data_IF_721962354417
#
_entry.id   IF_721962354417
#
_cell.length_a   1.000
_cell.length_b   1.000
_cell.length_c   1.000
_cell.angle_alpha   90.00
_cell.angle_beta   90.00
_cell.angle_gamma   90.00
#
_symmetry.space_group_name_H-M   'P 1'
#
loop_
_entity.id
_entity.type
_entity.pdbx_description
1 polymer ?
#
# COMPACT_ATOMS: atom_id res chain seq x y z
N UNK A 1 -20.79 -16.33 -6.54
CA UNK A 1 -20.43 -14.96 -6.36
C UNK A 1 -19.27 -14.89 -5.73
N UNK A 2 -18.12 -14.30 -6.41
CA UNK A 2 -16.60 -14.58 -6.00
C UNK A 2 -16.65 -13.42 -4.98
N UNK A 3 -15.68 -14.39 -4.07
CA UNK A 3 -15.86 -13.81 -2.70
C UNK A 3 -14.56 -12.49 -2.89
N UNK A 4 -14.54 -11.09 -2.95
CA UNK A 4 -13.28 -10.29 -3.02
C UNK A 4 -12.66 -10.32 -1.56
N UNK A 5 -11.46 -10.57 -2.29
CA UNK A 5 -10.47 -10.99 -0.87
C UNK A 5 -9.78 -9.38 -0.30
N UNK A 6 -10.89 -9.38 1.07
CA UNK A 6 -9.97 -7.99 1.40
C UNK A 6 -8.89 -8.47 2.58
N UNK A 7 -8.12 -7.46 2.49
CA UNK A 7 -6.26 -8.03 3.08
C UNK A 7 -5.70 -6.51 3.76
N UNK A 8 -5.13 -7.05 4.57
CA UNK A 8 -4.39 -5.55 5.24
C UNK A 8 -3.25 -5.52 4.78
N UNK A 9 -2.40 -4.23 4.22
CA UNK A 9 -1.12 -3.88 3.36
C UNK A 9 -0.29 -4.21 5.21
N UNK A 10 0.61 -4.89 5.19
CA UNK A 10 1.64 -4.65 6.04
C UNK A 10 2.90 -4.32 5.76
N UNK A 11 3.72 -3.96 6.70
CA UNK A 11 5.23 -3.92 6.34
C UNK A 11 5.81 -4.56 5.93
N UNK A 12 7.20 -3.92 5.40
CA UNK A 12 7.88 -4.83 4.64
C UNK A 12 8.71 -6.26 5.74
N UNK A 13 9.07 -7.76 5.35
CA UNK A 13 10.17 -8.28 5.57
C UNK A 13 10.72 -7.75 6.32
N UNK A 14 10.92 -7.66 7.50
CA UNK A 14 12.54 -7.89 8.56
C UNK A 14 13.97 -7.73 7.95
N UNK A 15 13.56 -8.76 6.92
CA UNK A 15 15.08 -9.36 6.21
C UNK A 15 15.36 -8.58 4.95
N UNK A 16 14.47 -7.95 4.72
CA UNK A 16 14.39 -6.63 3.73
C UNK A 16 15.29 -5.56 3.91
N UNK A 17 16.62 -5.77 3.49
CA UNK A 17 17.24 -4.58 3.60
C UNK A 17 17.52 -3.61 2.18
N UNK A 18 16.54 -3.74 1.51
CA UNK A 18 16.42 -2.70 0.45
C UNK A 18 16.17 -1.74 1.25
N UNK A 19 16.67 0.16 0.74
CA UNK A 19 16.43 1.24 0.72
C UNK A 19 14.90 1.70 0.49
N UNK A 20 14.48 0.76 -0.29
CA UNK A 20 13.05 1.02 -0.49
C UNK A 20 12.33 -0.21 -0.69
N UNK A 21 12.33 -1.08 0.78
CA UNK A 21 11.45 -2.21 0.00
C UNK A 21 10.35 -2.18 0.53
N UNK A 22 9.96 -3.29 0.15
CA UNK A 22 8.94 -3.38 -0.55
C UNK A 22 7.22 -3.74 0.40
N UNK A 23 6.21 -3.13 1.02
CA UNK A 23 4.98 -3.23 1.25
C UNK A 23 4.48 -4.99 1.20
N UNK A 24 4.01 -5.36 1.94
CA UNK A 24 3.42 -6.73 1.68
C UNK A 24 1.85 -7.05 1.32
N UNK A 25 1.21 -7.29 0.95
CA UNK A 25 -0.27 -8.17 0.69
C UNK A 25 -0.39 -9.18 0.66
N UNK A 26 -0.64 -9.69 1.52
CA UNK A 26 -0.99 -11.42 1.51
C UNK A 26 0.36 -12.08 1.63
N UNK A 27 1.60 -11.85 1.90
CA UNK A 27 2.70 -11.92 1.51
C UNK A 27 3.56 -11.75 0.66
N UNK A 28 3.24 -11.11 -0.46
CA UNK A 28 3.57 -10.59 -1.79
C UNK A 28 3.54 -9.10 -1.42
N UNK A 29 5.00 -8.87 -2.16
CA UNK A 29 5.42 -7.71 -2.38
C UNK A 29 4.56 -6.57 -2.97
N UNK A 30 4.52 -5.33 -2.75
CA UNK A 30 3.82 -4.64 -3.50
C UNK A 30 4.87 -3.62 -4.45
N UNK A 31 4.01 -3.53 -5.77
CA UNK A 31 4.66 -2.71 -6.76
C UNK A 31 4.06 -1.16 -6.71
N UNK A 32 5.06 -0.07 -6.61
CA UNK A 32 4.91 1.33 -7.28
C UNK A 32 3.81 1.13 -8.44
N UNK A 33 3.18 1.98 -8.49
CA UNK A 33 1.75 2.28 -9.52
C UNK A 33 0.93 1.08 -9.28
N UNK A 34 0.98 0.16 -8.46
CA UNK A 34 -0.32 -0.44 -8.03
C UNK A 34 -1.62 0.41 -7.60
N UNK A 35 -2.69 -0.50 -8.21
CA UNK A 35 -4.15 0.34 -7.27
C UNK A 35 -4.60 -0.78 -7.10
N UNK A 36 -5.79 -0.49 -5.82
CA UNK A 36 -6.23 -0.87 -5.19
C UNK A 36 -7.70 -0.36 -4.32
N UNK A 37 -8.66 -0.72 -3.91
CA UNK A 37 -9.63 -0.13 -3.70
C UNK A 37 -9.50 -0.80 -2.21
N UNK A 38 -9.02 0.63 -1.55
CA UNK A 38 -8.73 0.77 -0.09
C UNK A 38 -9.78 1.42 0.65
N UNK A 39 -10.47 0.55 2.22
CA UNK A 39 -11.09 1.28 2.92
C UNK A 39 -10.53 2.07 3.86
N UNK A 40 -11.24 3.28 3.65
CA UNK A 40 -11.19 4.95 4.43
C UNK A 40 -12.44 5.10 5.26
N UNK A 41 -12.49 5.76 6.23
CA UNK A 41 -13.69 6.20 7.49
C UNK A 41 -14.49 6.34 6.18
N UNK A 42 -14.60 7.15 5.25
CA UNK A 42 -16.29 7.32 4.59
C UNK A 42 -16.12 6.54 3.60
N UNK A 43 -15.56 5.43 3.48
CA UNK A 43 -16.04 4.05 2.52
C UNK A 43 -14.43 3.84 1.59
N UNK A 44 -15.10 3.16 0.58
CA UNK A 44 -14.33 2.53 -0.20
C UNK A 44 -13.56 3.48 -1.24
N UNK A 45 -12.39 3.67 -1.64
CA UNK A 45 -11.74 4.36 -2.36
C UNK A 45 -10.40 3.36 -3.31
N UNK A 46 -10.99 3.78 -4.57
CA UNK A 46 -9.79 3.38 -5.61
C UNK A 46 -8.24 4.47 -5.18
N UNK A 47 -7.58 3.95 -5.05
CA UNK A 47 -6.31 4.32 -4.74
C UNK A 47 -4.68 3.77 -5.60
N UNK A 48 -3.71 4.49 -5.69
CA UNK A 48 -2.54 4.41 -6.05
C UNK A 48 -1.77 4.71 -5.45
N UNK A 49 -0.73 3.24 -5.37
CA UNK A 49 0.33 3.43 -4.05
C UNK A 49 1.59 3.30 -4.87
N UNK A 50 2.45 4.82 -4.66
CA UNK A 50 4.08 5.08 -5.43
C UNK A 50 5.13 5.01 -4.15
N UNK A 51 6.04 5.10 -4.27
CA UNK A 51 7.24 5.53 -3.67
C UNK A 51 8.77 6.45 -3.83
N UNK A 52 8.53 6.88 -2.61
CA UNK A 52 9.04 8.33 -2.66
C UNK A 52 10.51 8.04 -2.27
N UNK A 53 11.63 8.18 -3.79
CA UNK A 53 12.97 8.09 -3.70
C UNK A 53 14.20 8.91 -2.74
N UNK A 54 13.71 9.56 -2.00
CA UNK A 54 14.36 10.40 -1.41
C UNK A 54 14.03 10.20 0.27
N UNK A 55 13.26 9.33 0.64
CA UNK A 55 12.95 8.68 1.91
C UNK A 55 13.48 7.45 1.98
N UNK A 56 14.16 6.70 2.58
CA UNK A 56 14.21 5.57 3.32
C UNK A 56 13.53 4.71 4.13
N UNK A 57 13.25 3.27 4.04
CA UNK A 57 12.65 2.56 4.74
C UNK A 57 11.32 2.50 4.48
N UNK A 58 10.39 1.95 5.05
CA UNK A 58 8.97 1.64 4.85
C UNK A 58 8.00 2.94 5.10
N UNK A 59 8.55 4.13 5.36
CA UNK A 59 7.84 5.24 5.48
C UNK A 59 8.07 5.79 3.94
N UNK A 60 8.70 5.61 2.93
CA UNK A 60 8.44 5.93 1.18
C UNK A 60 7.58 5.81 0.78
N UNK A 61 6.75 4.82 1.08
CA UNK A 61 5.32 4.07 0.29
C UNK A 61 4.58 5.70 1.07
N UNK A 62 3.54 5.72 -0.25
CA UNK A 62 2.03 7.02 0.29
C UNK A 62 1.12 6.34 -1.19
N UNK A 63 -0.16 7.00 -0.83
CA UNK A 63 -1.12 7.20 -2.09
C UNK A 63 -0.67 8.12 -2.59
N UNK A 64 -0.72 7.88 -4.08
CA UNK A 64 -0.80 9.02 -5.03
C UNK A 64 -1.61 9.74 -5.85
N UNK A 65 -3.13 8.80 -5.58
CA UNK A 65 -4.74 9.24 -6.06
C UNK A 65 -4.10 11.01 -5.41
N UNK A 66 -4.83 11.87 -6.17
CA UNK A 66 -5.72 12.85 -5.95
C UNK A 66 -6.28 13.06 -4.74
N UNK A 67 -6.22 13.85 -3.93
CA UNK A 67 -7.38 13.70 -2.71
C UNK A 67 -7.11 12.75 -1.43
N UNK A 68 -6.11 11.63 -1.66
CA UNK A 68 -5.03 11.07 -0.43
C UNK A 68 -3.98 10.99 -0.43
N UNK A 69 -3.34 11.76 -1.41
CA UNK A 69 -1.96 12.31 -1.80
C UNK A 69 -0.80 12.28 -0.28
N UNK A 70 -0.08 11.17 0.01
CA UNK A 70 0.48 11.60 1.02
C UNK A 70 0.27 10.83 2.09
N UNK A 71 -0.77 10.23 2.18
CA UNK A 71 -1.38 9.23 3.06
C UNK A 71 -0.46 7.81 3.23
N UNK A 72 0.23 7.55 4.41
CA UNK A 72 0.64 6.29 4.65
C UNK A 72 -0.30 5.29 4.10
N UNK A 73 -0.10 3.94 3.28
CA UNK A 73 -0.66 3.61 2.82
C UNK A 73 -0.52 1.80 4.00
N UNK A 74 0.15 1.73 4.68
CA UNK A 74 0.10 0.97 6.00
C UNK A 74 -0.82 0.73 6.43
N UNK A 75 -1.46 -0.47 7.22
CA UNK A 75 -2.38 -1.31 7.55
C UNK A 75 -3.56 -0.63 7.31
N UNK A 76 -4.17 -0.10 5.60
CA UNK A 76 -4.96 -0.58 4.94
C UNK A 76 -5.49 -1.70 4.96
N UNK A 77 -6.81 -1.25 5.14
CA UNK A 77 -7.61 -2.90 4.46
C UNK A 77 -8.03 -2.51 2.66
N UNK A 78 -7.34 -3.66 2.16
CA UNK A 78 -7.57 -3.41 0.48
C UNK A 78 -8.44 -4.38 -0.08
N UNK A 79 -8.83 -4.12 -1.34
CA UNK A 79 -9.73 -5.49 -2.03
C UNK A 79 -9.10 -5.17 -3.97
N UNK A 80 -9.28 -6.39 -4.37
CA UNK A 80 -8.81 -6.09 -5.54
C UNK A 80 -10.36 -6.97 -6.36
#
# INVERSE_FOLDING_TARGET
>A
MRQTRISQIKLPSPDDHDPHPRLLLNGYGIHAGSSYTALLPDGWHDITLEVAWDITGPACWYISTPGFAGISPVGLFVRR
#
